data_IF_896385035754
#
_entry.id   IF_896385035754
#
_cell.length_a   1.000
_cell.length_b   1.000
_cell.length_c   1.000
_cell.angle_alpha   90.00
_cell.angle_beta   90.00
_cell.angle_gamma   90.00
#
_symmetry.space_group_name_H-M   'P 1'
#
loop_
_entity.id
_entity.type
_entity.pdbx_description
1 polymer ?
#
# COMPACT_ATOMS: atom_id res chain seq x y z
N UNK A 1 18.18 -18.26 0.18
CA UNK A 1 17.72 -17.04 0.36
C UNK A 1 16.45 -17.30 1.26
N UNK A 2 16.43 -16.68 2.62
CA UNK A 2 15.79 -17.04 3.81
C UNK A 2 14.28 -16.02 3.67
N UNK A 3 13.04 -16.28 4.07
CA UNK A 3 11.98 -15.87 4.21
C UNK A 3 11.96 -15.21 6.04
N UNK A 4 12.90 -15.19 6.70
CA UNK A 4 12.95 -14.71 7.58
C UNK A 4 12.85 -13.99 8.38
N UNK A 5 12.21 -12.88 9.36
CA UNK A 5 11.76 -12.12 9.89
C UNK A 5 13.10 -11.05 10.01
N UNK A 6 13.29 -9.88 8.83
CA UNK A 6 14.03 -8.77 9.24
C UNK A 6 14.39 -7.18 10.21
N UNK A 7 15.10 -7.42 11.00
CA UNK A 7 14.39 -6.27 12.16
C UNK A 7 16.16 -4.79 10.80
N UNK A 8 15.17 -4.16 10.84
CA UNK A 8 15.95 -2.45 10.11
C UNK A 8 15.90 -1.65 11.55
N UNK A 9 17.01 -0.79 11.87
CA UNK A 9 16.79 -0.04 12.83
C UNK A 9 17.77 1.36 12.26
N UNK A 10 17.47 2.50 12.83
CA UNK A 10 18.08 3.72 12.37
C UNK A 10 17.67 4.66 13.69
N UNK A 11 18.60 5.14 14.95
CA UNK A 11 18.24 5.44 15.81
C UNK A 11 17.79 4.99 17.14
N UNK A 12 16.25 5.94 17.18
CA UNK A 12 15.53 4.77 18.08
C UNK A 12 14.28 4.74 17.31
N UNK A 13 14.40 4.20 15.96
CA UNK A 13 13.41 3.65 14.79
C UNK A 13 13.97 2.20 14.69
N UNK A 14 12.82 1.29 14.37
CA UNK A 14 12.66 0.22 14.27
C UNK A 14 11.51 -0.75 13.81
N UNK A 15 12.04 -0.68 12.43
CA UNK A 15 10.75 -1.53 11.62
C UNK A 15 11.06 -2.91 11.33
N UNK A 16 10.12 -3.81 11.27
CA UNK A 16 9.97 -5.28 11.14
C UNK A 16 9.83 -5.77 10.18
N UNK A 17 10.25 -6.59 9.01
CA UNK A 17 9.94 -6.78 7.72
C UNK A 17 9.46 -8.27 7.90
N UNK A 18 9.01 -8.91 7.20
CA UNK A 18 8.07 -9.93 6.90
C UNK A 18 8.11 -10.64 5.72
N UNK A 19 9.32 -11.50 4.70
CA UNK A 19 9.92 -11.65 3.77
C UNK A 19 8.55 -12.83 3.47
N UNK A 20 8.61 -13.77 4.64
CA UNK A 20 7.54 -15.28 4.58
C UNK A 20 6.09 -14.45 4.77
N UNK A 21 5.59 -13.26 5.07
CA UNK A 21 4.44 -13.49 5.13
C UNK A 21 4.04 -12.27 4.12
N UNK A 22 3.84 -12.03 2.85
CA UNK A 22 3.96 -11.31 1.92
C UNK A 22 4.16 -9.90 1.51
N UNK A 23 5.92 -10.21 2.42
CA UNK A 23 6.45 -9.16 2.15
C UNK A 23 6.48 -7.61 2.95
N UNK A 24 5.34 -7.84 4.07
CA UNK A 24 5.11 -6.46 4.69
C UNK A 24 5.76 -5.79 5.58
N UNK A 25 5.87 -5.13 5.33
CA UNK A 25 6.35 -4.26 7.19
C UNK A 25 5.15 -4.38 8.09
N UNK A 26 5.66 -5.62 9.17
CA UNK A 26 4.87 -6.33 10.16
C UNK A 26 5.21 -5.59 11.60
N UNK A 27 5.72 -4.14 11.82
CA UNK A 27 5.94 -3.37 12.32
C UNK A 27 6.83 -2.03 12.63
N UNK A 28 6.44 -1.00 12.94
CA UNK A 28 7.46 0.58 12.97
C UNK A 28 7.13 0.94 13.98
N UNK A 29 8.39 0.83 15.17
CA UNK A 29 8.32 1.12 16.34
C UNK A 29 9.04 2.93 16.17
N UNK A 30 9.04 3.95 16.74
CA UNK A 30 9.76 5.06 17.55
C UNK A 30 9.89 5.47 18.71
N UNK A 31 10.65 5.13 19.33
CA UNK A 31 11.61 5.64 21.03
C UNK A 31 10.30 3.84 21.49
N UNK A 32 10.44 3.11 21.12
CA UNK A 32 9.33 2.17 21.87
C UNK A 32 7.78 1.96 21.83
N UNK A 33 7.41 2.78 20.76
CA UNK A 33 5.83 3.32 20.33
C UNK A 33 5.87 2.21 19.36
N UNK A 34 4.69 1.68 19.03
CA UNK A 34 4.20 0.75 18.00
C UNK A 34 3.35 1.58 16.94
N UNK A 35 3.37 1.97 16.29
CA UNK A 35 2.92 2.64 15.07
C UNK A 35 1.83 1.71 14.20
N UNK A 36 2.46 0.31 13.88
CA UNK A 36 1.15 -0.73 13.28
C UNK A 36 0.87 -1.27 13.84
N UNK A 37 -0.67 -1.23 13.98
CA UNK A 37 -1.65 -2.53 14.23
C UNK A 37 -0.88 -3.76 13.93
N UNK A 38 -1.25 -4.68 15.29
CA UNK A 38 -0.47 -5.97 15.64
C UNK A 38 -1.54 -6.90 15.70
N UNK A 39 -1.51 -8.06 15.25
CA UNK A 39 -2.48 -8.99 15.22
C UNK A 39 -3.61 -9.03 13.91
N UNK A 40 -4.19 -9.53 14.12
CA UNK A 40 -5.00 -10.41 12.66
C UNK A 40 -5.19 -9.46 11.54
N UNK A 41 -5.58 -8.29 11.53
CA UNK A 41 -5.26 -7.11 10.33
C UNK A 41 -4.25 -6.02 10.58
N UNK A 42 -2.77 -6.55 10.15
CA UNK A 42 -1.96 -5.57 10.59
C UNK A 42 -0.37 -5.16 10.13
N UNK A 43 0.10 -4.58 10.42
CA UNK A 43 1.32 -4.10 9.84
C UNK A 43 1.19 -2.91 8.30
N UNK A 44 1.89 -3.48 7.47
CA UNK A 44 1.92 -2.54 6.13
C UNK A 44 2.07 -3.92 4.93
N UNK A 45 1.31 -4.29 4.36
CA UNK A 45 1.17 -5.11 3.05
C UNK A 45 1.22 -4.54 1.60
N UNK A 46 2.23 -5.44 0.84
CA UNK A 46 2.12 -4.25 -0.57
C UNK A 46 0.79 -5.19 -1.33
N UNK A 47 -0.02 -3.96 -1.96
CA UNK A 47 -0.79 -4.48 -2.80
C UNK A 47 -0.33 -4.54 -4.47
N UNK A 48 0.11 -5.73 -4.77
CA UNK A 48 0.27 -5.62 -6.62
C UNK A 48 -0.27 -6.99 -6.58
N UNK A 49 -0.35 -7.11 -8.06
CA UNK A 49 -0.36 -6.25 -8.90
C UNK A 49 -1.59 -5.54 -9.57
N UNK A 50 -2.26 -5.47 -8.48
CA UNK A 50 -3.48 -4.62 -8.39
C UNK A 50 -3.65 -3.72 -6.87
N UNK A 51 -4.46 -2.59 -6.58
CA UNK A 51 -4.96 -2.28 -5.68
C UNK A 51 -6.54 -2.00 -5.41
N UNK A 52 -6.45 -2.13 -4.10
CA UNK A 52 -7.71 -2.17 -3.79
C UNK A 52 -8.91 -3.54 -4.56
N UNK A 53 -10.00 -3.10 -4.78
CA UNK A 53 -10.69 -4.26 -5.50
C UNK A 53 -10.72 -4.20 -7.23
N UNK A 54 -10.87 -5.29 -8.14
CA UNK A 54 -11.00 -5.63 -9.40
C UNK A 54 -12.32 -5.40 -9.58
N UNK A 55 -13.58 -5.51 -10.43
CA UNK A 55 -15.01 -5.47 -10.20
C UNK A 55 -15.01 -7.07 -10.97
N UNK A 56 -15.82 -7.72 -10.52
CA UNK A 56 -15.99 -9.12 -10.58
C UNK A 56 -15.04 -10.10 -10.74
N UNK A 57 -13.52 -9.28 -9.80
CA UNK A 57 -12.36 -10.09 -10.26
C UNK A 57 -12.04 -10.34 -11.47
N UNK A 58 -12.80 -9.14 -12.38
CA UNK A 58 -12.35 -9.74 -14.06
C UNK A 58 -11.66 -8.13 -14.71
N UNK A 59 -10.88 -8.29 -15.37
CA UNK A 59 -9.94 -7.36 -15.96
C UNK A 59 -9.48 -7.76 -18.01
N UNK A 60 -9.10 -6.89 -18.30
CA UNK A 60 -9.21 -7.04 -19.67
C UNK A 60 -7.54 -6.71 -19.61
N UNK A 61 -6.98 -8.08 -20.35
CA UNK A 61 -5.63 -8.59 -20.82
C UNK A 61 -5.35 -8.16 -22.20
N UNK A 62 -5.09 -6.59 -23.02
CA UNK A 62 -5.16 -6.57 -24.42
C UNK A 62 -7.17 -6.39 -24.55
N UNK A 63 -7.04 -7.84 -25.14
CA UNK A 63 -8.92 -7.98 -25.52
C UNK A 63 -9.19 -9.72 -25.00
N UNK A 64 -8.46 -10.14 -24.15
CA UNK A 64 -8.59 -11.22 -23.34
C UNK A 64 -9.49 -11.10 -21.66
N UNK A 65 -10.38 -11.52 -21.55
CA UNK A 65 -11.13 -11.07 -20.39
C UNK A 65 -10.15 -12.15 -19.14
N UNK A 66 -9.51 -11.96 -18.44
CA UNK A 66 -9.02 -12.61 -17.13
C UNK A 66 -10.09 -12.94 -15.71
N UNK A 67 -10.13 -13.58 -14.85
CA UNK A 67 -10.61 -13.87 -13.98
C UNK A 67 -9.78 -14.41 -12.80
N UNK A 68 -9.74 -13.10 -11.52
CA UNK A 68 -8.94 -13.51 -10.19
C UNK A 68 -9.98 -14.27 -9.62
N UNK A 69 -9.01 -15.00 -8.49
CA UNK A 69 -10.13 -15.58 -7.01
C UNK A 69 -10.59 -14.04 -6.43
N UNK A 70 -11.75 -14.53 -6.34
CA UNK A 70 -12.92 -13.78 -5.56
C UNK A 70 -12.51 -14.19 -4.04
N UNK A 71 -11.58 -13.37 -3.85
CA UNK A 71 -11.04 -13.24 -2.28
C UNK A 71 -12.17 -12.38 -1.22
N UNK A 72 -12.45 -11.37 -2.07
CA UNK A 72 -13.69 -10.75 -1.48
C UNK A 72 -14.83 -10.38 -2.02
N UNK A 73 -16.00 -11.59 -2.43
CA UNK A 73 -17.29 -11.75 -3.31
C UNK A 73 -17.37 -10.25 -3.52
N UNK A 74 -18.70 -10.14 -4.47
CA UNK A 74 -18.41 -10.19 -5.80
C UNK A 74 -16.97 -10.02 -6.43
N UNK A 75 -15.86 -9.29 -5.39
CA UNK A 75 -15.04 -8.92 -6.25
C UNK A 75 -13.07 -9.91 -5.85
N UNK A 76 -12.09 -9.52 -6.62
CA UNK A 76 -10.73 -9.55 -6.58
C UNK A 76 -9.93 -8.46 -5.30
N UNK A 77 -9.34 -8.75 -4.55
CA UNK A 77 -9.00 -7.75 -3.73
C UNK A 77 -7.29 -7.83 -3.49
N UNK A 78 -6.54 -6.37 -3.28
CA UNK A 78 -5.30 -6.56 -3.04
C UNK A 78 -4.50 -7.02 -3.62
N UNK A 79 -4.15 -7.84 -4.92
CA UNK A 79 -3.28 -8.05 -5.44
C UNK A 79 -3.09 -9.60 -5.09
N UNK A 80 -2.05 -10.50 -5.45
CA UNK A 80 -1.52 -11.69 -5.22
C UNK A 80 -0.13 -11.43 -4.09
N UNK A 81 0.51 -10.51 -3.92
CA UNK A 81 1.96 -10.67 -3.66
C UNK A 81 1.89 -10.30 -1.92
N UNK A 82 0.88 -10.13 -1.54
CA UNK A 82 0.48 -10.11 -0.11
C UNK A 82 0.03 -10.99 0.36
N UNK A 83 -0.04 -12.63 -0.38
CA UNK A 83 -0.54 -13.84 0.33
C UNK A 83 1.03 -14.36 0.05
N UNK A 84 1.71 -14.34 -0.78
CA UNK A 84 3.51 -15.25 -1.39
C UNK A 84 4.54 -15.09 0.00
N UNK A 85 4.97 -15.85 -0.06
CA UNK A 85 6.86 -15.58 0.52
C UNK A 85 7.74 -14.95 -0.37
N UNK A 86 8.30 -13.95 -0.16
CA UNK A 86 9.22 -12.51 -0.29
C UNK A 86 10.61 -13.62 -0.50
N UNK A 87 11.13 -13.04 -1.03
CA UNK A 87 12.66 -14.08 -1.20
C UNK A 87 13.59 -12.43 -0.91
N UNK A 88 14.24 -12.29 0.28
CA UNK A 88 15.10 -11.63 0.77
C UNK A 88 16.52 -11.74 -0.66
N UNK A 89 16.59 -10.17 -1.21
CA UNK A 89 17.58 -10.13 -2.07
C UNK A 89 19.29 -9.07 -1.55
N UNK A 90 18.82 -8.59 -0.37
CA UNK A 90 19.64 -8.29 0.45
C UNK A 90 19.02 -7.43 1.55
N UNK A 91 20.12 -6.88 2.52
CA UNK A 91 19.59 -6.66 3.72
C UNK A 91 20.69 -6.30 4.37
N UNK A 92 20.80 -4.48 5.13
CA UNK A 92 21.56 -4.24 6.01
C UNK A 92 20.88 -3.49 6.73
N UNK A 93 21.60 -2.99 8.13
CA UNK A 93 21.23 -2.54 9.57
C UNK A 93 19.95 -1.61 9.37
N UNK A 94 19.68 -0.30 8.23
CA UNK A 94 18.50 0.20 7.77
C UNK A 94 17.77 0.07 6.27
N UNK A 95 18.48 -1.14 5.57
CA UNK A 95 17.45 -1.27 4.35
C UNK A 95 17.69 -2.70 4.23
N UNK A 96 16.37 -2.83 4.06
CA UNK A 96 15.98 -4.42 3.17
C UNK A 96 15.15 -4.68 1.42
N UNK A 97 15.87 -5.18 0.76
CA UNK A 97 15.40 -5.31 -0.43
C UNK A 97 15.22 -6.82 -0.73
N UNK A 98 13.56 -7.26 -1.01
CA UNK A 98 12.82 -8.03 -1.04
C UNK A 98 12.28 -8.05 -2.63
N UNK A 99 12.33 -9.76 -3.31
CA UNK A 99 11.61 -9.64 -4.69
C UNK A 99 10.57 -10.91 -4.36
N UNK A 100 9.48 -9.82 -5.32
CA UNK A 100 8.43 -11.81 -5.56
C UNK A 100 8.15 -12.19 -6.94
N UNK A 101 8.10 -12.82 -7.52
CA UNK A 101 7.89 -13.45 -8.92
C UNK A 101 6.28 -13.53 -8.65
N UNK A 102 5.85 -12.87 -9.56
CA UNK A 102 4.77 -13.23 -10.28
C UNK A 102 4.12 -14.34 -11.02
N UNK A 103 3.05 -14.93 -10.44
CA UNK A 103 2.75 -16.63 -11.07
C UNK A 103 1.15 -16.47 -10.54
N UNK A 104 1.12 -17.81 -10.85
CA UNK A 104 -0.56 -18.25 -10.52
C UNK A 104 -1.07 -17.76 -9.11
N UNK A 105 -2.25 -17.14 -9.43
CA UNK A 105 -3.61 -17.12 -10.48
C UNK A 105 -3.10 -15.71 -11.34
N UNK A 106 -1.95 -14.86 -11.41
CA UNK A 106 -1.36 -14.08 -11.91
C UNK A 106 -0.90 -14.32 -13.52
N UNK A 107 -1.63 -14.23 -14.34
CA UNK A 107 -1.17 -14.76 -15.75
C UNK A 107 0.50 -14.56 -16.44
N UNK A 108 0.05 -13.21 -16.36
CA UNK A 108 1.92 -13.03 -16.34
C UNK A 108 2.95 -13.43 -15.41
N UNK A 109 4.00 -13.87 -16.35
CA UNK A 109 5.42 -13.78 -15.30
C UNK A 109 6.38 -12.14 -14.98
N UNK A 110 6.50 -11.64 -13.96
CA UNK A 110 7.12 -10.31 -13.64
C UNK A 110 7.72 -10.94 -12.08
N UNK A 111 8.56 -9.56 -12.27
CA UNK A 111 9.28 -9.57 -10.83
C UNK A 111 8.80 -8.20 -10.24
N UNK A 112 8.49 -8.27 -9.31
CA UNK A 112 8.24 -7.57 -8.03
C UNK A 112 9.45 -7.25 -7.13
N UNK A 113 10.22 -6.18 -6.84
CA UNK A 113 10.60 -6.05 -6.24
C UNK A 113 10.41 -4.63 -5.39
N UNK A 114 10.40 -4.90 -3.54
CA UNK A 114 10.20 -3.78 -2.57
C UNK A 114 11.52 -3.49 -1.93
N UNK A 115 11.82 -2.24 -2.01
CA UNK A 115 12.69 -1.54 -0.98
C UNK A 115 12.14 -1.03 -0.10
N UNK A 116 12.68 -1.55 1.25
CA UNK A 116 12.52 -0.88 2.57
C UNK A 116 13.78 -0.30 2.83
N UNK A 117 13.78 1.36 3.24
CA UNK A 117 14.75 1.79 3.63
C UNK A 117 14.44 2.75 4.86
N UNK A 118 14.84 2.44 5.96
CA UNK A 118 14.94 3.37 7.08
C UNK A 118 15.99 4.48 7.35
N UNK A 119 15.48 5.79 8.20
CA UNK A 119 16.46 6.77 8.58
C UNK A 119 15.97 7.35 9.46
N UNK A 120 16.63 8.26 10.59
CA UNK A 120 16.24 8.12 12.27
C UNK A 120 15.07 8.82 12.26
N UNK A 121 14.47 9.31 11.26
CA UNK A 121 12.69 10.49 11.53
C UNK A 121 12.17 9.72 9.63
N UNK A 122 12.46 8.65 9.35
CA UNK A 122 11.93 8.93 8.04
C UNK A 122 11.80 6.92 7.75
N UNK A 123 10.45 6.33 7.17
CA UNK A 123 10.25 5.12 6.58
C UNK A 123 10.19 5.49 5.01
N UNK A 124 11.10 4.89 4.22
CA UNK A 124 10.44 4.96 2.88
C UNK A 124 10.67 3.33 1.75
N UNK A 125 9.64 3.31 1.67
CA UNK A 125 9.05 2.08 0.84
C UNK A 125 9.28 2.58 -0.36
N UNK A 126 9.43 1.88 -1.73
CA UNK A 126 9.87 2.03 -3.10
C UNK A 126 9.52 0.50 -3.57
N UNK A 127 8.31 0.35 -4.14
CA UNK A 127 8.13 -0.80 -5.11
C UNK A 127 8.50 -0.76 -6.80
N UNK A 128 8.56 -1.59 -7.57
CA UNK A 128 8.61 -1.79 -9.04
C UNK A 128 8.20 -3.16 -9.01
N UNK A 129 7.80 -3.14 -10.75
CA UNK A 129 7.40 -4.22 -11.33
C UNK A 129 7.70 -4.27 -12.28
N UNK A 130 8.27 -4.84 -12.71
CA UNK A 130 9.07 -5.79 -14.23
C UNK A 130 8.71 -6.83 -14.39
N UNK A 131 8.81 -7.11 -16.33
CA UNK A 131 8.68 -7.92 -17.12
C UNK A 131 9.65 -8.13 -17.91
N UNK A 132 10.10 -9.47 -18.45
CA UNK A 132 11.11 -9.44 -19.51
C UNK A 132 10.40 -10.21 -20.46
N UNK A 133 8.97 -10.45 -20.36
CA UNK A 133 8.36 -11.39 -21.61
C UNK A 133 7.05 -10.26 -22.27
N UNK A 134 5.86 -10.23 -21.73
CA UNK A 134 4.66 -9.41 -22.13
C UNK A 134 4.41 -8.69 -21.38
N UNK A 135 3.99 -7.15 -22.11
CA UNK A 135 3.13 -6.06 -21.21
C UNK A 135 1.94 -6.70 -20.81
N UNK A 136 1.66 -5.94 -19.84
CA UNK A 136 0.21 -6.42 -18.67
C UNK A 136 0.26 -4.98 -17.91
N UNK A 137 -1.09 -5.03 -17.61
CA UNK A 137 -2.00 -3.88 -16.78
C UNK A 137 -1.34 -4.55 -14.97
N UNK A 138 -0.73 -3.59 -14.48
CA UNK A 138 -0.50 -3.58 -13.10
C UNK A 138 -0.92 -2.20 -12.63
N UNK A 139 -0.52 -2.34 -10.84
CA UNK A 139 -0.70 -1.29 -9.75
C UNK A 139 0.27 -1.24 -8.88
N UNK A 140 0.64 -0.47 -8.16
CA UNK A 140 1.50 -0.53 -6.77
C UNK A 140 0.56 0.17 -5.96
N UNK A 141 0.78 -0.03 -4.80
CA UNK A 141 0.19 0.61 -3.53
C UNK A 141 0.90 -0.21 -2.07
N UNK A 142 0.14 0.38 -1.16
CA UNK A 142 0.53 -0.11 -0.21
C UNK A 142 -0.95 0.18 0.91
N UNK A 143 -0.83 -0.89 2.25
CA UNK A 143 -2.14 -0.65 3.11
C UNK A 143 -1.70 -0.79 4.63
N UNK A 144 -1.43 0.32 5.55
CA UNK A 144 -0.79 0.60 6.42
C UNK A 144 -2.06 -0.01 7.17
N UNK A 145 -1.59 -0.41 8.09
CA UNK A 145 -2.84 -0.30 9.45
C UNK A 145 -1.99 0.27 10.77
N UNK A 146 -2.35 1.83 10.92
CA UNK A 146 -1.75 2.53 11.81
C UNK A 146 -2.78 2.29 12.72
N UNK A 147 -2.09 2.10 14.15
CA UNK A 147 -2.79 2.74 15.06
C UNK A 147 -3.99 3.52 15.57
N UNK A 148 -5.53 3.74 15.60
CA UNK A 148 -5.61 4.55 15.98
C UNK A 148 -5.47 5.14 17.30
N UNK A 149 -4.71 4.51 18.53
CA UNK A 149 -5.12 5.30 19.61
C UNK A 149 -2.90 4.81 19.77
N UNK A 150 -2.54 5.43 20.75
CA UNK A 150 -0.73 5.09 21.30
C UNK A 150 -1.06 5.04 22.80
N UNK A 151 -1.73 5.03 23.08
CA UNK A 151 -2.39 5.12 25.13
C UNK A 151 -2.58 6.44 25.24
N UNK A 152 -2.98 7.34 24.41
CA UNK A 152 -3.56 8.63 24.92
C UNK A 152 -4.92 8.83 24.27
N UNK A 153 -4.70 9.92 23.25
CA UNK A 153 -6.07 10.31 22.43
C UNK A 153 -5.67 9.97 21.31
N UNK A 154 -6.88 9.72 20.38
CA UNK A 154 -7.19 8.99 19.18
C UNK A 154 -6.27 9.85 18.16
N UNK A 155 -5.95 8.96 16.99
CA UNK A 155 -5.15 9.82 16.07
C UNK A 155 -5.40 10.67 14.90
N UNK A 156 -5.88 12.05 14.43
CA UNK A 156 -6.01 13.45 13.64
C UNK A 156 -5.49 12.97 12.27
N UNK A 157 -6.63 12.42 11.34
CA UNK A 157 -5.61 12.89 10.05
C UNK A 157 -6.06 13.95 9.33
N UNK A 158 -5.26 14.47 8.95
CA UNK A 158 -5.52 15.91 7.97
C UNK A 158 -4.88 15.39 6.76
N UNK A 159 -5.52 16.11 5.22
CA UNK A 159 -5.03 15.71 4.24
C UNK A 159 -6.36 16.39 3.32
N UNK A 160 -5.43 17.34 2.47
CA UNK A 160 -6.75 18.20 1.34
C UNK A 160 -6.35 17.50 -0.33
N UNK A 161 -7.43 16.52 -0.24
CA UNK A 161 -7.59 15.76 -1.50
C UNK A 161 -8.72 16.94 -2.70
N UNK A 162 -8.24 17.02 -4.16
CA UNK A 162 -8.62 17.23 -5.30
C UNK A 162 -9.81 17.33 -5.22
N UNK A 163 -10.48 15.86 -5.11
CA UNK A 163 -12.29 15.47 -5.39
C UNK A 163 -11.95 14.31 -4.31
N UNK A 164 -13.04 13.86 -3.98
CA UNK A 164 -13.25 12.29 -3.70
C UNK A 164 -13.88 11.73 -4.92
N UNK A 165 -13.55 9.92 -5.27
CA UNK A 165 -14.39 9.19 -5.87
C UNK A 165 -15.83 8.91 -5.12
N UNK A 166 -16.70 8.77 -6.11
CA UNK A 166 -18.56 8.35 -5.58
C UNK A 166 -18.12 6.69 -5.66
N UNK A 167 -18.31 6.54 -4.22
CA UNK A 167 -18.48 5.01 -3.99
C UNK A 167 -19.34 4.71 -4.25
N UNK A 168 -19.55 3.71 -5.18
CA UNK A 168 -21.11 2.82 -5.63
C UNK A 168 -21.29 2.08 -4.22
N UNK A 169 -22.67 1.42 -4.75
CA UNK A 169 -22.98 0.26 -3.66
C UNK A 169 -22.20 -0.98 -3.73
N UNK A 170 -21.14 -1.69 -4.35
CA UNK A 170 -20.39 -2.43 -4.67
C UNK A 170 -18.86 -2.04 -3.92
N UNK A 171 -18.60 -1.08 -3.55
CA UNK A 171 -17.66 0.13 -2.79
C UNK A 171 -16.57 0.22 -3.72
N UNK A 172 -16.53 0.25 -4.89
CA UNK A 172 -16.27 0.70 -6.44
C UNK A 172 -15.96 2.14 -6.79
N UNK A 173 -15.16 2.99 -7.01
CA UNK A 173 -15.35 4.16 -7.70
C UNK A 173 -16.34 3.84 -9.00
N UNK A 174 -17.38 4.58 -8.80
CA UNK A 174 -18.07 5.57 -10.22
C UNK A 174 -17.92 5.78 -11.12
N UNK A 175 -16.77 6.23 -10.98
CA UNK A 175 -16.02 7.13 -11.93
C UNK A 175 -16.33 8.80 -12.05
N UNK A 176 -17.46 9.14 -10.98
CA UNK A 176 -18.17 10.54 -10.42
C UNK A 176 -17.08 10.64 -9.36
N UNK A 177 -16.47 12.22 -9.46
CA UNK A 177 -15.92 13.22 -8.45
C UNK A 177 -16.61 13.70 -7.73
N UNK A 178 -16.76 13.99 -6.53
CA UNK A 178 -17.08 14.61 -5.64
C UNK A 178 -16.25 15.82 -5.01
N UNK A 179 -16.80 16.95 -4.14
CA UNK A 179 -16.26 17.52 -2.95
C UNK A 179 -16.36 16.63 -2.01
N UNK A 180 -14.42 16.70 -1.47
CA UNK A 180 -14.69 15.30 -0.14
C UNK A 180 -15.56 15.66 0.57
N UNK A 181 -15.95 14.59 1.71
CA UNK A 181 -17.00 14.41 2.27
C UNK A 181 -15.96 13.97 4.17
N UNK A 182 -16.76 14.77 4.77
CA UNK A 182 -16.41 13.84 6.60
C UNK A 182 -16.88 12.58 6.55
N UNK A 183 -15.70 12.12 7.35
CA UNK A 183 -15.10 10.71 7.22
C UNK A 183 -16.69 10.05 8.60
N UNK A 184 -16.53 8.66 8.59
CA UNK A 184 -15.70 7.97 8.72
C UNK A 184 -15.76 7.53 7.04
N UNK A 185 -14.29 7.11 6.68
CA UNK A 185 -13.85 6.89 5.18
C UNK A 185 -13.63 5.70 4.73
N UNK A 186 -14.41 4.66 3.50
CA UNK A 186 -13.86 3.77 2.81
C UNK A 186 -13.40 3.93 1.56
N UNK A 187 -12.72 5.67 0.94
CA UNK A 187 -13.16 5.76 -0.09
C UNK A 187 -11.99 6.22 -0.94
N UNK A 188 -11.94 6.38 -2.08
CA UNK A 188 -10.40 6.46 -2.68
C UNK A 188 -10.88 8.14 -3.05
N UNK A 189 -9.14 8.65 -3.54
CA UNK A 189 -9.35 10.37 -3.60
C UNK A 189 -8.48 10.70 -4.65
N UNK A 190 -8.31 12.14 -5.02
CA UNK A 190 -7.47 12.34 -5.80
C UNK A 190 -6.42 13.34 -5.29
N UNK A 191 -5.37 13.63 -5.84
CA UNK A 191 -4.30 14.15 -5.17
C UNK A 191 -2.72 15.03 -6.21
N UNK A 192 -3.69 15.25 -7.34
CA UNK A 192 -2.69 15.49 -8.38
C UNK A 192 -1.46 16.12 -8.10
N UNK A 193 -1.13 16.44 -6.90
CA UNK A 193 -0.11 17.38 -6.36
C UNK A 193 1.05 15.91 -6.12
N UNK A 194 0.63 15.12 -5.78
CA UNK A 194 0.96 14.06 -4.92
C UNK A 194 0.49 13.83 -3.80
N UNK A 195 0.24 12.08 -3.14
CA UNK A 195 -0.26 12.45 -1.93
C UNK A 195 0.57 12.76 -1.08
N UNK A 196 -0.19 13.70 0.39
CA UNK A 196 0.49 13.90 0.98
C UNK A 196 -0.79 14.35 2.04
N UNK A 197 -1.00 13.39 3.52
CA UNK A 197 -1.43 13.18 4.47
C UNK A 197 -0.35 12.85 5.95
N UNK A 198 -1.24 13.62 6.85
CA UNK A 198 -0.29 13.81 8.75
C UNK A 198 -1.00 13.07 9.08
N UNK A 199 -1.07 12.37 10.08
CA UNK A 199 -1.55 11.53 11.08
C UNK A 199 -0.81 12.15 12.47
N UNK A 200 -1.72 12.38 13.12
CA UNK A 200 -0.95 13.45 14.28
C UNK A 200 -1.71 12.90 15.92
N UNK A 201 -0.88 11.73 16.77
CA UNK A 201 -1.40 11.53 17.45
C UNK A 201 -0.99 12.59 18.70
N UNK A 202 -2.07 13.25 18.95
CA UNK A 202 -1.68 14.43 20.30
C UNK A 202 -0.53 14.23 21.28
N UNK A 203 0.01 14.96 21.59
CA UNK A 203 1.13 15.38 22.78
C UNK A 203 1.62 13.65 22.69
N UNK A 204 1.99 13.07 21.08
CA UNK A 204 3.33 12.07 21.62
C UNK A 204 3.55 12.27 20.15
N UNK A 205 3.43 11.78 18.82
CA UNK A 205 4.00 11.88 17.46
C UNK A 205 3.10 12.49 16.44
N UNK A 206 3.67 12.97 15.38
CA UNK A 206 3.07 13.65 14.18
C UNK A 206 3.74 12.56 12.64
N UNK A 207 3.27 11.77 12.25
CA UNK A 207 3.71 11.23 11.05
C UNK A 207 3.24 11.76 10.04
N UNK A 208 3.91 12.25 8.65
CA UNK A 208 3.48 12.38 7.44
C UNK A 208 3.44 11.34 6.40
N UNK A 209 2.70 11.02 6.26
CA UNK A 209 2.56 10.06 4.38
C UNK A 209 3.13 10.89 3.28
N UNK A 210 4.21 10.29 2.23
CA UNK A 210 4.38 11.26 1.34
C UNK A 210 4.62 10.49 -0.14
N UNK A 211 3.73 10.77 -1.29
CA UNK A 211 3.85 9.96 -2.34
C UNK A 211 3.83 10.90 -3.71
N UNK A 212 4.71 10.53 -4.53
CA UNK A 212 4.35 11.14 -6.00
C UNK A 212 3.08 10.49 -6.34
N UNK A 213 2.20 9.61 -6.22
CA UNK A 213 1.22 8.94 -6.76
C UNK A 213 0.05 9.98 -6.31
N UNK A 214 -0.69 10.13 -7.46
CA UNK A 214 -2.18 10.86 -7.53
C UNK A 214 -3.37 10.36 -6.56
N UNK A 215 -3.46 9.13 -6.42
CA UNK A 215 -4.54 8.47 -5.87
C UNK A 215 -3.90 7.72 -3.97
N UNK A 216 -5.25 8.17 -3.28
CA UNK A 216 -4.94 7.47 -2.06
C UNK A 216 -6.40 6.68 -1.51
N UNK A 217 -6.35 5.75 -0.87
CA UNK A 217 -7.03 5.66 -0.39
C UNK A 217 -7.13 5.40 0.90
N UNK A 218 -8.20 6.37 1.87
CA UNK A 218 -8.46 6.52 3.16
C UNK A 218 -9.84 5.61 3.81
N UNK A 219 -8.91 5.04 4.92
CA UNK A 219 -9.89 3.54 5.35
C UNK A 219 -9.82 3.94 6.83
N UNK A 220 -10.64 4.80 7.66
CA UNK A 220 -11.09 4.54 8.88
C UNK A 220 -11.99 4.00 9.93
N UNK A 221 -12.64 3.62 9.43
CA UNK A 221 -14.43 2.83 9.74
C UNK A 221 -13.57 1.44 11.03
N UNK A 222 -12.77 1.29 10.84
CA UNK A 222 -12.09 0.62 12.19
C UNK A 222 -12.10 1.09 13.44
N UNK A 223 -12.55 0.80 14.55
CA UNK A 223 -12.04 1.08 15.57
C UNK A 223 -10.80 1.50 15.80
N UNK A 224 -10.08 -0.03 15.85
CA UNK A 224 -8.26 0.30 16.08
C UNK A 224 -7.82 0.92 15.51
N UNK A 225 -7.94 1.57 14.19
CA UNK A 225 -6.73 1.74 12.99
C UNK A 225 -7.38 2.72 12.04
N UNK A 226 -6.52 3.57 10.96
CA UNK A 226 -6.63 4.02 9.77
C UNK A 226 -5.51 3.89 8.97
N UNK A 227 -5.88 3.93 7.85
CA UNK A 227 -4.97 3.83 6.53
C UNK A 227 -5.00 4.65 5.95
N UNK A 228 -3.79 4.84 5.43
CA UNK A 228 -3.57 6.34 4.84
C UNK A 228 -2.77 5.63 3.41
N UNK A 229 -3.41 4.77 2.28
CA UNK A 229 -2.99 4.10 1.22
C UNK A 229 -2.78 4.64 -0.46
N UNK A 230 -1.50 5.22 -0.60
CA UNK A 230 -0.79 5.71 -1.91
C UNK A 230 -0.74 4.30 -3.00
N UNK A 231 -1.34 4.50 -3.73
CA UNK A 231 -1.80 4.06 -5.33
C UNK A 231 -1.19 4.48 -6.30
N UNK A 232 -1.05 3.81 -7.33
CA UNK A 232 -1.00 4.13 -8.90
C UNK A 232 -1.95 4.12 -9.44
N UNK A 233 -3.33 4.01 -9.40
CA UNK A 233 -4.31 3.73 -9.57
C UNK A 233 -5.42 4.10 -8.75
N UNK A 234 -6.60 4.18 -9.17
CA UNK A 234 -7.77 3.75 -8.21
C UNK A 234 -8.52 2.20 -8.22
N UNK A 235 -9.07 2.18 -7.19
CA UNK A 235 -9.54 0.58 -7.01
C UNK A 235 -10.61 0.56 -8.59
N UNK A 236 -10.08 -0.94 -8.97
CA UNK A 236 -10.51 -1.55 -10.19
C UNK A 236 -9.44 -0.58 -11.47
N UNK A 237 -8.90 -0.10 -11.17
CA UNK A 237 -7.69 1.08 -12.26
C UNK A 237 -6.97 -0.24 -13.36
N UNK A 238 -6.65 -1.79 -13.03
CA UNK A 238 -6.78 -2.55 -14.31
C UNK A 238 -7.63 -2.02 -15.07
N UNK A 239 -9.38 -1.76 -15.01
CA UNK A 239 -10.16 -1.55 -16.21
C UNK A 239 -10.42 -0.12 -16.42
N UNK A 240 -10.62 0.93 -15.18
CA UNK A 240 -10.44 2.12 -15.48
C UNK A 240 -9.28 3.43 -16.04
N UNK A 241 -8.37 2.98 -15.61
CA UNK A 241 -6.81 3.76 -15.86
C UNK A 241 -5.89 2.68 -15.97
N UNK A 242 -6.15 1.44 -17.03
CA UNK A 242 -4.59 0.44 -17.44
C UNK A 242 -3.38 1.02 -17.14
N UNK A 243 -2.58 0.87 -17.06
CA UNK A 243 -1.07 0.90 -16.57
C UNK A 243 0.02 -0.34 -16.95
N UNK A 244 0.21 -0.31 -18.32
CA UNK A 244 0.75 -1.27 -18.78
C UNK A 244 2.50 -1.47 -17.89
N UNK A 245 2.96 -2.44 -17.82
CA UNK A 245 4.55 -2.73 -17.68
C UNK A 245 4.67 -3.69 -18.88
N UNK A 246 6.14 -2.70 -19.08
CA UNK A 246 6.58 -3.30 -20.16
C UNK A 246 8.18 -3.10 -19.95
N UNK A 247 8.60 -4.16 -21.11
CA UNK A 247 10.11 -4.77 -20.67
C UNK A 247 10.87 -3.16 -20.92
N UNK A 248 10.66 -2.49 -21.84
CA UNK A 248 11.00 -0.83 -21.31
C UNK A 248 10.62 -0.02 -20.20
N UNK A 249 9.62 -0.16 -19.39
CA UNK A 249 8.82 0.98 -18.91
C UNK A 249 8.44 0.50 -17.77
N UNK A 250 9.09 -0.19 -16.82
CA UNK A 250 9.19 -0.97 -15.19
C UNK A 250 7.63 0.23 -14.71
N UNK A 251 7.31 -0.69 -14.19
CA UNK A 251 5.88 0.34 -13.38
C UNK A 251 6.71 0.67 -11.87
N UNK A 252 6.93 2.04 -11.27
CA UNK A 252 7.75 2.18 -10.17
C UNK A 252 6.85 3.19 -9.21
N UNK A 253 6.69 2.65 -7.88
CA UNK A 253 6.59 3.67 -6.96
C UNK A 253 7.07 3.67 -5.96
N UNK A 254 6.99 5.08 -5.34
CA UNK A 254 7.17 4.91 -3.64
C UNK A 254 6.59 6.15 -2.30
N UNK A 255 6.43 6.00 -1.32
CA UNK A 255 6.06 6.22 -0.52
C UNK A 255 6.64 6.62 0.42
N UNK A 256 6.87 7.18 1.30
CA UNK A 256 7.48 8.12 2.57
C UNK A 256 6.96 8.35 3.52
N UNK A 257 7.31 7.96 4.72
CA UNK A 257 6.11 8.34 6.03
C UNK A 257 7.49 9.11 6.87
N UNK A 258 7.40 10.72 7.38
CA UNK A 258 8.26 10.64 8.04
C UNK A 258 7.66 11.10 9.47
N UNK A 259 8.50 11.31 10.24
CA UNK A 259 7.88 12.09 11.41
C UNK A 259 8.73 12.36 12.81
N UNK A 260 7.73 13.18 13.46
CA UNK A 260 8.00 14.10 14.60
C UNK A 260 7.73 13.84 15.80
N UNK A 261 8.40 14.01 17.18
CA UNK A 261 7.42 14.07 18.19
C UNK A 261 7.30 15.03 18.86
N UNK A 262 6.41 14.58 19.40
CA UNK A 262 5.34 16.60 19.95
C UNK A 262 5.46 16.82 21.52
#
# INVERSE_FOLDING_TARGET
MSDEDITLTAGDAEVTVQPGNGGRVGGLRIGGVELLRQGERFGCFPMVPWCGRIRDGRFLDGAEVRQMPLNAPPHAIHGTARDGAWRTARTSTDEAVLTYDLGDPWPHPGRVTQVVALTGDALTLTMSVETYESSFPAQIGWHPWFNRNLGGEDVTLDFDPAWQEERGDDHLPTGNRLDPKPGPWDDCFGMPGGVEATLTWPGQLELKVSSREEWVVVYDEQEEAVCVEPQTGPPNGLNTMPRLVTPLEPLEATTTWSWRRL
#
